data_IF_213632655339
#
_entry.id   IF_213632655339
#
_cell.length_a   1.000
_cell.length_b   1.000
_cell.length_c   1.000
_cell.angle_alpha   90.00
_cell.angle_beta   90.00
_cell.angle_gamma   90.00
#
_symmetry.space_group_name_H-M   'P 1'
#
loop_
_entity.id
_entity.type
_entity.pdbx_description
1 polymer ?
#
# COMPACT_ATOMS: atom_id res chain seq x y z
N UNK A 1 -48.96 21.60 7.67
CA UNK A 1 -48.29 20.91 5.86
C UNK A 1 -46.71 20.41 6.72
N UNK A 2 -47.12 19.25 7.08
CA UNK A 2 -46.93 17.94 6.67
C UNK A 2 -45.84 18.04 5.14
N UNK A 3 -44.57 18.51 5.73
CA UNK A 3 -43.62 17.90 4.71
C UNK A 3 -43.31 16.63 4.94
N UNK A 4 -43.88 15.84 4.08
CA UNK A 4 -43.90 14.17 4.23
C UNK A 4 -43.18 13.56 4.85
N UNK A 5 -42.53 13.92 5.76
CA UNK A 5 -41.84 12.19 6.52
C UNK A 5 -42.23 11.01 5.53
N UNK A 6 -41.15 10.43 5.07
CA UNK A 6 -41.28 9.30 4.17
C UNK A 6 -41.86 8.38 5.12
N UNK A 7 -42.39 7.27 5.34
CA UNK A 7 -42.55 6.59 5.83
C UNK A 7 -41.02 5.89 6.56
N UNK A 8 -40.65 5.68 8.01
CA UNK A 8 -39.26 4.54 7.88
C UNK A 8 -39.59 3.79 8.27
N UNK A 9 -39.59 2.76 6.85
CA UNK A 9 -39.54 1.56 7.00
C UNK A 9 -38.83 0.93 7.84
N UNK A 10 -38.20 1.48 9.07
CA UNK A 10 -37.32 1.08 10.39
C UNK A 10 -37.88 -0.54 10.95
N UNK A 11 -38.31 -1.64 9.85
CA UNK A 11 -38.33 -2.93 10.55
C UNK A 11 -37.84 -4.03 9.60
N UNK A 12 -36.89 -3.30 8.64
CA UNK A 12 -35.72 -4.59 7.87
C UNK A 12 -35.15 -4.45 9.41
N UNK A 13 -34.76 -5.84 9.72
CA UNK A 13 -33.69 -5.64 10.58
C UNK A 13 -32.07 -5.64 9.73
N UNK A 14 -31.84 -5.02 9.24
CA UNK A 14 -31.12 -4.41 8.90
C UNK A 14 -29.69 -5.12 9.59
N UNK A 15 -28.93 -6.32 9.11
CA UNK A 15 -27.58 -6.84 9.25
C UNK A 15 -26.49 -5.88 9.15
N UNK A 16 -26.58 -4.49 9.87
CA UNK A 16 -25.85 -3.48 9.60
C UNK A 16 -24.70 -4.08 11.19
N UNK A 17 -25.44 -4.20 12.15
CA UNK A 17 -24.82 -4.70 13.50
C UNK A 17 -24.04 -6.09 13.18
N UNK A 18 -24.29 -7.02 11.95
CA UNK A 18 -23.52 -8.37 12.14
C UNK A 18 -22.84 -7.89 11.42
N UNK A 19 -21.26 -8.08 11.38
CA UNK A 19 -19.79 -7.90 10.66
C UNK A 19 -19.85 -9.14 9.60
N UNK A 20 -20.25 -9.68 9.82
CA UNK A 20 -20.29 -11.02 9.00
C UNK A 20 -18.69 -11.72 9.43
N UNK A 21 -18.75 -13.25 9.11
CA UNK A 21 -17.36 -14.11 9.59
C UNK A 21 -16.22 -13.53 10.20
N UNK A 22 -15.65 -13.23 10.79
CA UNK A 22 -14.31 -11.99 10.83
C UNK A 22 -12.91 -13.28 10.74
N UNK A 23 -11.96 -12.28 9.93
CA UNK A 23 -10.98 -12.86 9.35
C UNK A 23 -9.78 -13.79 10.33
N UNK A 24 -9.80 -14.38 10.26
CA UNK A 24 -8.69 -15.41 11.02
C UNK A 24 -7.19 -14.69 10.99
N UNK A 25 -6.77 -14.77 11.97
CA UNK A 25 -5.66 -14.13 12.26
C UNK A 25 -4.75 -14.18 11.21
N UNK A 26 -4.28 -15.34 10.61
CA UNK A 26 -3.64 -16.00 9.58
C UNK A 26 -3.94 -15.07 8.55
N UNK A 27 -5.33 -14.72 7.98
CA UNK A 27 -5.72 -13.94 6.82
C UNK A 27 -5.20 -12.64 7.19
N UNK A 28 -5.50 -12.42 8.33
CA UNK A 28 -5.38 -10.81 8.68
C UNK A 28 -3.84 -10.42 8.41
N UNK A 29 -2.99 -11.35 9.41
CA UNK A 29 -1.56 -11.07 8.92
C UNK A 29 -0.82 -10.99 7.69
N UNK A 30 -1.63 -11.88 6.96
CA UNK A 30 -1.07 -12.80 5.42
C UNK A 30 -1.21 -11.40 4.69
N UNK A 31 -2.36 -10.42 4.68
CA UNK A 31 -3.19 -9.55 4.15
C UNK A 31 -2.60 -8.42 4.64
N UNK A 32 -2.03 -7.82 5.80
CA UNK A 32 -2.07 -6.29 6.14
C UNK A 32 -0.21 -6.51 6.63
N UNK A 33 0.12 -7.81 6.90
CA UNK A 33 1.95 -7.51 6.99
C UNK A 33 2.72 -8.06 5.92
N UNK A 34 2.14 -9.19 5.70
CA UNK A 34 3.11 -10.06 4.60
C UNK A 34 3.06 -9.59 3.28
N UNK A 35 1.96 -9.38 2.80
CA UNK A 35 1.64 -8.50 1.41
C UNK A 35 2.41 -7.32 1.56
N UNK A 36 2.43 -6.10 2.00
CA UNK A 36 2.72 -5.01 2.57
C UNK A 36 4.63 -5.23 2.37
N UNK A 37 5.04 -6.30 2.53
CA UNK A 37 6.58 -6.38 3.05
C UNK A 37 6.64 -6.91 1.61
N UNK A 38 6.06 -8.14 0.98
CA UNK A 38 6.39 -8.80 -0.35
C UNK A 38 6.16 -7.71 -0.98
N UNK A 39 5.34 -6.57 -1.28
CA UNK A 39 5.33 -5.32 -2.36
C UNK A 39 6.65 -4.77 -2.34
N UNK A 40 7.24 -4.37 -1.30
CA UNK A 40 8.04 -4.02 -0.78
C UNK A 40 9.44 -3.96 -1.11
N UNK A 41 9.73 -5.36 -1.23
CA UNK A 41 10.30 -6.64 -1.15
C UNK A 41 10.98 -6.44 -3.34
N UNK A 42 9.38 -6.61 -3.53
CA UNK A 42 9.65 -6.45 -5.14
C UNK A 42 9.86 -5.58 -5.83
N UNK A 43 9.35 -3.99 -4.96
CA UNK A 43 9.61 -2.98 -5.42
C UNK A 43 11.17 -2.56 -5.54
N UNK A 44 11.79 -2.84 -4.56
CA UNK A 44 13.34 -2.61 -3.90
C UNK A 44 14.21 -3.37 -4.87
N UNK A 45 13.70 -4.53 -4.92
CA UNK A 45 14.31 -5.72 -5.94
C UNK A 45 14.80 -5.16 -7.14
N UNK A 46 13.22 -4.87 -7.65
CA UNK A 46 13.10 -4.06 -9.39
C UNK A 46 14.28 -3.32 -9.03
N UNK A 47 14.14 -1.81 -8.33
CA UNK A 47 14.87 -0.79 -8.11
C UNK A 47 16.59 -1.24 -8.36
N UNK A 48 16.61 -2.00 -7.17
CA UNK A 48 18.12 -2.12 -7.16
C UNK A 48 18.97 -3.00 -8.62
N UNK A 49 17.95 -3.61 -9.49
CA UNK A 49 18.26 -4.19 -10.48
C UNK A 49 18.50 -3.44 -11.97
N UNK A 50 17.50 -2.44 -11.80
CA UNK A 50 17.18 -0.66 -12.77
C UNK A 50 19.03 -0.17 -12.51
N UNK A 51 18.95 0.25 -10.99
CA UNK A 51 20.36 0.87 -10.45
C UNK A 51 21.38 0.46 -11.02
N UNK A 52 21.28 -1.26 -11.21
CA UNK A 52 22.75 -1.58 -12.00
C UNK A 52 23.08 -1.67 -13.48
N UNK A 53 22.21 -1.18 -13.78
CA UNK A 53 21.84 -0.77 -15.21
C UNK A 53 22.16 0.85 -15.87
N UNK A 54 22.22 1.55 -14.31
CA UNK A 54 22.60 2.86 -14.80
C UNK A 54 23.75 3.37 -14.67
N UNK A 55 24.65 2.41 -14.45
CA UNK A 55 25.61 2.67 -13.53
C UNK A 55 26.34 2.67 -15.32
N UNK A 56 26.78 4.63 -15.36
CA UNK A 56 27.63 5.21 -16.61
C UNK A 56 29.07 4.84 -16.39
N UNK A 57 30.18 4.30 -17.39
CA UNK A 57 31.47 4.27 -16.83
C UNK A 57 32.07 5.36 -17.44
N UNK A 58 31.39 6.42 -17.77
CA UNK A 58 31.92 8.04 -18.69
C UNK A 58 31.58 8.88 -16.84
N UNK A 59 31.43 8.52 -15.84
CA UNK A 59 31.49 9.45 -15.02
C UNK A 59 32.73 9.81 -14.62
N UNK A 60 33.07 11.05 -15.64
CA UNK A 60 34.88 11.70 -15.37
C UNK A 60 34.80 12.23 -14.00
N UNK A 61 35.68 12.05 -13.24
CA UNK A 61 36.60 11.93 -12.17
C UNK A 61 36.92 13.79 -12.28
N UNK A 62 36.22 14.55 -11.83
CA UNK A 62 36.87 15.98 -12.03
C UNK A 62 38.04 15.70 -10.67
N UNK A 63 38.74 15.40 -10.60
CA UNK A 63 39.55 15.47 -9.33
C UNK A 63 40.57 17.19 -10.19
N UNK A 64 39.64 18.26 -9.68
CA UNK A 64 40.92 19.39 -9.57
C UNK A 64 41.96 19.11 -8.48
N UNK A 65 43.09 19.61 -9.10
CA UNK A 65 44.48 19.65 -8.14
C UNK A 65 44.14 21.04 -7.69
N UNK A 66 44.27 20.82 -5.71
CA UNK A 66 44.15 21.63 -5.36
C UNK A 66 45.80 22.11 -5.35
N UNK A 67 45.46 23.49 -5.90
CA UNK A 67 47.12 24.18 -6.11
C UNK A 67 47.19 24.65 -4.67
N UNK A 68 48.54 24.57 -4.13
CA UNK A 68 48.79 25.13 -2.83
C UNK A 68 49.42 26.90 -3.07
#
# INVERSE_FOLDING_TARGET
MLLMSSPAFALTRDDGDDPGPGLSVINTLGLYVAAPIVLFLVIAGLTMVAARHSDNPHTVDTHHPRTR
#
